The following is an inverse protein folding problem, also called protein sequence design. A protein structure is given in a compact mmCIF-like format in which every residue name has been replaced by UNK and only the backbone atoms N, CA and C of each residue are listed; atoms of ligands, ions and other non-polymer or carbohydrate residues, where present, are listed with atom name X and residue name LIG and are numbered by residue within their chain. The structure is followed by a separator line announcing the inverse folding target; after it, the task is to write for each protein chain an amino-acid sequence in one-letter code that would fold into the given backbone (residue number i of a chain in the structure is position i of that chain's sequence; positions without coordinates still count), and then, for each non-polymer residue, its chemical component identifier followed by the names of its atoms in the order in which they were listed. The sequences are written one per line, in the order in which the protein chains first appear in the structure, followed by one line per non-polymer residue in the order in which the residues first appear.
data_IF_797713925012
#
_entry.id   IF_797713925012
#
_cell.length_a   1.000
_cell.length_b   1.000
_cell.length_c   1.000
_cell.angle_alpha   90.00
_cell.angle_beta   90.00
_cell.angle_gamma   90.00
#
_symmetry.space_group_name_H-M   'P 1'
#
loop_
_entity.id
_entity.type
_entity.pdbx_description
1 polymer ?
#
# COMPACT_ATOMS: atom_id res chain seq x y z
N UNK A 1 -24.20 -1.70 20.06
CA UNK A 1 -24.62 -0.78 19.04
C UNK A 1 -23.16 -1.42 17.82
N UNK A 2 -23.86 -2.25 17.07
CA UNK A 2 -22.78 -2.16 15.69
C UNK A 2 -22.64 -1.49 15.04
N UNK A 3 -21.76 -0.44 14.42
CA UNK A 3 -22.04 0.53 13.66
C UNK A 3 -22.76 0.22 11.74
N UNK A 4 -23.45 0.62 11.38
CA UNK A 4 -24.47 0.76 10.15
C UNK A 4 -23.16 0.05 9.17
N UNK A 5 -22.12 0.46 9.10
CA UNK A 5 -21.53 0.33 8.38
C UNK A 5 -20.65 -1.28 8.42
N UNK A 6 -20.55 -1.41 9.56
CA UNK A 6 -20.01 -3.31 9.85
C UNK A 6 -21.22 -4.16 9.80
N UNK A 7 -22.28 -3.67 9.11
CA UNK A 7 -23.76 -4.23 8.30
C UNK A 7 -22.77 -4.86 7.10
N UNK A 8 -22.29 -4.69 6.23
CA UNK A 8 -21.71 -4.85 5.18
C UNK A 8 -20.20 -5.39 4.60
N UNK A 9 -20.27 -6.65 4.37
CA UNK A 9 -18.89 -7.22 4.00
C UNK A 9 -18.14 -6.20 2.94
N UNK A 10 -16.79 -6.13 3.22
CA UNK A 10 -16.13 -5.31 1.59
C UNK A 10 -16.01 -6.55 0.84
N UNK A 11 -15.93 -6.11 -0.36
CA UNK A 11 -15.71 -6.40 -1.74
C UNK A 11 -14.43 -6.07 -2.71
N UNK A 12 -13.56 -5.63 -2.61
CA UNK A 12 -13.12 -4.91 -3.82
C UNK A 12 -13.24 -4.81 -5.60
N UNK A 13 -13.76 -3.57 -5.81
CA UNK A 13 -14.45 -3.23 -6.94
C UNK A 13 -15.15 -4.07 -6.81
N UNK A 14 -16.51 -4.42 -6.17
CA UNK A 14 -17.53 -5.10 -6.05
C UNK A 14 -18.37 -4.89 -5.35
N UNK A 15 -18.36 -3.53 -4.79
CA UNK A 15 -19.11 -2.97 -3.74
C UNK A 15 -20.54 -2.51 -4.59
N UNK A 16 -22.15 -3.10 -3.84
CA UNK A 16 -22.93 -2.47 -4.17
C UNK A 16 -23.32 -1.32 -3.68
N UNK A 17 -23.04 -1.09 -2.26
CA UNK A 17 -22.77 0.28 -1.39
C UNK A 17 -21.42 0.96 -0.85
N UNK A 18 -21.26 2.21 -0.33
CA UNK A 18 -20.49 2.90 0.27
C UNK A 18 -20.79 3.85 0.88
N UNK A 19 -20.33 4.56 1.75
CA UNK A 19 -20.67 5.58 2.71
C UNK A 19 -19.73 6.71 2.13
N UNK A 20 -20.48 7.98 1.94
CA UNK A 20 -20.38 9.39 1.75
C UNK A 20 -20.32 10.27 3.00
N UNK A 21 -20.26 11.63 2.79
CA UNK A 21 -20.31 12.58 3.35
C UNK A 21 -21.42 13.28 2.61
N UNK A 22 -22.03 13.93 2.99
CA UNK A 22 -23.70 14.67 2.35
C UNK A 22 -23.00 16.12 1.99
N UNK A 23 -21.78 16.39 1.52
CA UNK A 23 -21.38 17.48 0.68
C UNK A 23 -20.24 17.37 -0.42
N UNK A 24 -20.86 17.00 -1.78
CA UNK A 24 -20.41 17.93 -2.47
C UNK A 24 -21.00 17.31 -3.75
N UNK A 25 -22.05 19.01 -4.71
CA UNK A 25 -22.90 18.31 -5.77
C UNK A 25 -21.96 18.06 -6.85
N UNK A 26 -22.44 17.40 -7.40
CA UNK A 26 -21.83 17.07 -8.91
C UNK A 26 -20.63 17.80 -9.54
N UNK A 27 -19.39 17.34 -9.01
CA UNK A 27 -18.05 17.86 -9.97
C UNK A 27 -17.07 16.75 -10.14
N UNK A 28 -17.47 16.77 -11.12
CA UNK A 28 -15.87 15.23 -11.66
C UNK A 28 -14.76 16.12 -11.14
N UNK A 29 -14.11 15.46 -10.15
CA UNK A 29 -12.69 15.20 -10.08
C UNK A 29 -12.05 14.61 -9.00
N UNK A 30 -11.08 13.36 -9.42
CA UNK A 30 -9.79 12.97 -8.57
C UNK A 30 -10.04 12.23 -7.51
N UNK A 31 -9.19 11.52 -7.34
CA UNK A 31 -8.97 10.49 -6.14
C UNK A 31 -7.57 11.67 -5.39
N UNK A 32 -8.40 11.81 -4.23
CA UNK A 32 -7.54 12.43 -3.19
C UNK A 32 -7.33 11.13 -2.38
N UNK A 33 -5.93 10.25 -2.36
CA UNK A 33 -5.43 9.29 -1.46
C UNK A 33 -5.10 10.04 -0.30
N UNK A 34 -5.38 10.71 0.97
CA UNK A 34 -4.57 11.24 2.03
C UNK A 34 -4.96 10.12 3.49
N UNK A 35 -4.01 9.01 3.46
CA UNK A 35 -3.60 8.58 4.56
C UNK A 35 -2.88 8.74 5.78
N UNK A 36 -3.09 9.90 6.26
CA UNK A 36 -2.07 10.35 7.73
C UNK A 36 -2.63 9.51 8.93
N UNK A 37 -1.89 8.97 8.79
CA UNK A 37 -1.53 8.24 10.47
C UNK A 37 -1.36 8.93 11.40
N UNK A 38 -2.20 9.37 12.25
CA UNK A 38 -2.27 9.65 13.07
C UNK A 38 -2.75 8.27 14.58
N UNK A 39 -1.89 7.37 14.92
CA UNK A 39 -2.06 6.40 16.02
C UNK A 39 -1.65 6.76 17.36
N UNK A 40 -2.20 7.69 18.27
CA UNK A 40 -1.91 7.73 19.75
C UNK A 40 -2.22 7.00 20.26
N UNK A 41 -1.72 5.51 20.49
CA UNK A 41 -1.96 4.69 21.65
C UNK A 41 -1.74 5.46 23.53
N UNK A 42 -2.88 5.62 23.74
CA UNK A 42 -3.32 5.57 25.35
C UNK A 42 -2.78 4.34 26.18
N UNK A 43 -1.97 4.36 26.50
CA UNK A 43 -1.60 3.22 27.75
C UNK A 43 -2.40 3.24 28.75
N UNK A 44 -2.77 2.05 29.15
CA UNK A 44 -3.78 1.57 30.01
C UNK A 44 -3.08 -0.21 31.00
N UNK A 45 -2.67 0.63 31.23
CA UNK A 45 -2.28 -0.51 32.90
C UNK A 45 -3.37 -1.38 33.52
N UNK A 46 -3.50 -2.91 32.71
CA UNK A 46 -3.98 -3.97 33.53
C UNK A 46 -3.62 -3.96 34.63
N UNK A 47 -4.01 -3.95 36.22
CA UNK A 47 -3.72 -4.76 37.21
C UNK A 47 -5.16 -5.00 37.63
N UNK A 48 -5.08 -6.79 38.36
CA UNK A 48 -5.75 -6.52 39.60
C UNK A 48 -7.33 -7.13 39.36
N UNK A 49 -7.74 -8.29 38.51
CA UNK A 49 -8.71 -9.05 39.38
C UNK A 49 -8.89 -8.62 41.13
N UNK A 50 -10.27 -9.30 41.15
CA UNK A 50 -10.90 -9.66 42.61
C UNK A 50 -12.12 -9.52 42.64
N UNK A 51 -12.71 -10.79 42.97
CA UNK A 51 -13.30 -11.47 43.38
C UNK A 51 -14.42 -11.18 43.94
N UNK A 52 -16.23 -10.98 43.86
CA UNK A 52 -17.35 -11.35 44.60
C UNK A 52 -17.78 -12.00 44.37
N UNK A 53 -18.27 -12.80 44.77
CA UNK A 53 -19.88 -14.09 44.42
C UNK A 53 -20.56 -13.63 46.19
N UNK A 54 -21.77 -14.05 45.29
CA UNK A 54 -23.24 -14.22 46.05
C UNK A 54 -23.96 -12.83 46.56
N UNK A 55 -25.03 -12.42 46.42
CA UNK A 55 -26.28 -14.06 46.59
C UNK A 55 -27.67 -13.34 45.85
N UNK A 56 -28.36 -14.75 45.63
CA UNK A 56 -29.66 -14.47 45.48
C UNK A 56 -31.09 -13.63 46.16
N UNK A 57 -31.84 -13.17 45.28
CA UNK A 57 -33.65 -13.73 45.77
C UNK A 57 -34.55 -13.23 44.61
N UNK A 58 -35.16 -14.35 44.56
CA UNK A 58 -36.27 -14.62 43.99
C UNK A 58 -37.23 -13.27 44.19
N UNK A 59 -38.29 -12.99 42.98
CA UNK A 59 -39.68 -12.89 43.02
C UNK A 59 -40.15 -13.13 41.49
N UNK A 60 -40.94 -14.03 41.74
CA UNK A 60 -41.62 -14.42 40.59
C UNK A 60 -42.88 -13.75 40.20
N UNK A 61 -43.36 -12.74 39.30
CA UNK A 61 -44.61 -13.00 38.74
C UNK A 61 -44.98 -12.71 37.43
N UNK A 62 -46.19 -13.93 36.76
CA UNK A 62 -46.52 -13.94 35.66
C UNK A 62 -47.47 -13.08 35.14
N UNK A 63 -47.78 -13.08 33.92
CA UNK A 63 -48.83 -12.71 33.11
C UNK A 63 -48.34 -12.50 31.88
N UNK A 64 -49.45 -13.80 31.11
CA UNK A 64 -49.26 -13.81 29.64
C UNK A 64 -50.76 -12.65 29.36
N UNK A 65 -50.45 -12.29 27.77
CA UNK A 65 -51.33 -11.54 27.24
C UNK A 65 -50.79 -11.26 26.08
N UNK A 66 -51.18 -11.79 24.71
CA UNK A 66 -51.15 -11.64 23.41
C UNK A 66 -51.70 -10.48 22.79
N UNK A 67 -51.19 -9.64 22.04
CA UNK A 67 -51.62 -8.91 21.21
C UNK A 67 -50.59 -8.35 20.07
N UNK A 68 -51.30 -8.73 18.36
CA UNK A 68 -50.24 -8.08 17.82
C UNK A 68 -49.94 -6.92 17.19
N UNK A 69 -48.75 -6.34 17.26
CA UNK A 69 -48.77 -5.33 16.97
C UNK A 69 -48.52 -5.06 15.27
N UNK A 70 -49.41 -4.69 14.71
CA UNK A 70 -49.56 -3.91 13.33
C UNK A 70 -48.65 -2.71 12.84
N UNK A 71 -47.36 -2.98 12.42
CA UNK A 71 -46.42 -1.97 11.87
C UNK A 71 -47.03 -1.31 10.58
N UNK A 72 -47.72 0.05 10.90
CA UNK A 72 -48.38 0.65 9.61
C UNK A 72 -47.15 1.42 9.16
N UNK A 73 -46.48 0.82 7.77
CA UNK A 73 -45.82 1.74 7.04
C UNK A 73 -46.12 3.09 6.52
N UNK A 74 -46.39 4.13 7.84
CA UNK A 74 -45.68 5.62 7.18
C UNK A 74 -44.80 6.02 6.05
N UNK A 75 -44.99 6.32 5.13
CA UNK A 75 -43.98 6.52 4.13
C UNK A 75 -43.97 8.19 4.48
N UNK A 76 -43.51 8.72 5.44
CA UNK A 76 -43.47 10.07 5.71
C UNK A 76 -42.26 10.50 4.52
N UNK A 77 -42.21 11.35 3.80
CA UNK A 77 -40.81 12.67 3.05
C UNK A 77 -40.38 13.30 4.27
N UNK A 78 -39.51 13.17 4.21
CA UNK A 78 -38.71 14.32 5.30
C UNK A 78 -39.02 15.35 4.25
N UNK A 79 -39.75 16.69 4.81
CA UNK A 79 -39.44 17.96 4.43
C UNK A 79 -38.32 18.45 4.99
N UNK A 80 -37.49 18.86 3.74
CA UNK A 80 -36.91 19.54 4.14
C UNK A 80 -36.49 20.38 5.20
N UNK A 81 -35.62 20.07 6.11
CA UNK A 81 -35.10 21.34 7.10
C UNK A 81 -33.77 20.44 7.61
N UNK A 82 -32.74 21.40 7.54
CA UNK A 82 -31.51 20.66 8.06
C UNK A 82 -30.41 19.22 7.35
N UNK A 83 -29.83 19.33 6.21
CA UNK A 83 -29.03 18.89 6.09
C UNK A 83 -27.83 19.37 6.96
N UNK A 84 -27.72 18.47 8.06
CA UNK A 84 -26.15 19.03 8.78
C UNK A 84 -24.97 18.52 7.50
N UNK A 85 -23.89 19.05 7.56
CA UNK A 85 -22.74 18.59 6.84
C UNK A 85 -21.55 17.19 7.69
N UNK A 86 -22.48 16.93 8.88
CA UNK A 86 -22.27 15.46 9.62
C UNK A 86 -22.67 14.40 9.18
N UNK A 87 -23.64 14.44 8.25
CA UNK A 87 -24.33 12.91 7.65
C UNK A 87 -23.36 12.24 6.78
N UNK A 88 -23.87 10.69 7.68
CA UNK A 88 -22.97 10.06 6.48
C UNK A 88 -24.03 8.95 5.64
N UNK A 89 -23.87 9.59 4.40
CA UNK A 89 -24.82 8.90 3.22
C UNK A 89 -24.57 7.19 2.85
N UNK A 90 -24.99 6.47 2.98
CA UNK A 90 -24.82 5.30 2.33
C UNK A 90 -25.24 5.42 0.90
N UNK A 91 -24.67 5.06 -0.25
CA UNK A 91 -25.31 5.18 -1.58
C UNK A 91 -25.42 3.97 -2.18
N UNK A 92 -26.62 3.93 -3.20
CA UNK A 92 -26.16 2.78 -4.10
C UNK A 92 -25.27 3.14 -5.50
N UNK A 93 -24.07 2.21 -5.53
CA UNK A 93 -22.77 2.29 -6.69
C UNK A 93 -23.22 1.01 -7.87
N UNK A 94 -23.79 -0.07 -7.37
CA UNK A 94 -24.25 -1.09 -8.08
C UNK A 94 -25.64 -2.07 -7.72
N UNK A 95 -26.01 -1.96 -8.41
CA UNK A 95 -27.85 -3.13 -8.04
C UNK A 95 -27.04 -4.50 -7.82
N UNK A 96 -27.73 -5.03 -6.79
CA UNK A 96 -28.07 -6.46 -6.29
C UNK A 96 -29.07 -7.23 -6.55
N UNK A 97 -29.22 -7.97 -7.03
CA UNK A 97 -30.28 -9.02 -7.03
C UNK A 97 -31.05 -9.27 -5.62
N UNK A 98 -32.23 -9.67 -5.75
CA UNK A 98 -33.20 -10.32 -4.43
C UNK A 98 -32.66 -11.29 -3.57
N UNK A 99 -31.92 -11.22 -2.87
CA UNK A 99 -31.09 -12.44 -2.20
C UNK A 99 -29.77 -12.89 -1.62
N UNK A 100 -28.95 -11.86 -2.83
CA UNK A 100 -27.79 -11.28 -2.90
C UNK A 100 -27.21 -10.80 -1.36
N UNK A 101 -25.80 -10.86 -1.37
CA UNK A 101 -25.30 -9.97 -0.40
C UNK A 101 -24.88 -9.07 -0.88
N UNK A 102 -25.39 -7.71 0.13
CA UNK A 102 -24.78 -6.24 -0.38
C UNK A 102 -23.41 -6.16 0.30
N UNK A 103 -22.85 -5.41 -0.77
CA UNK A 103 -21.14 -5.33 -0.03
C UNK A 103 -20.88 -4.02 -0.34
N UNK A 104 -20.03 -3.15 0.91
CA UNK A 104 -19.11 -1.86 0.74
C UNK A 104 -17.91 -2.26 0.61
N UNK A 105 -17.32 -1.59 0.19
CA UNK A 105 -15.71 -1.09 -0.24
C UNK A 105 -15.31 -0.35 1.19
N UNK A 106 -14.22 -0.96 1.67
CA UNK A 106 -13.72 -0.64 3.21
C UNK A 106 -12.12 0.62 2.29
N UNK A 107 -12.38 0.58 1.03
CA UNK A 107 -11.08 1.76 0.02
C UNK A 107 -10.20 0.36 -0.47
N UNK A 108 -9.50 1.08 -0.84
CA UNK A 108 -8.04 0.52 -1.74
C UNK A 108 -7.26 -0.56 -1.08
N UNK A 109 -7.70 -1.25 -0.54
CA UNK A 109 -7.05 -2.22 0.51
C UNK A 109 -5.90 -3.14 -0.16
N UNK A 110 -5.14 -3.52 0.13
CA UNK A 110 -4.60 -5.03 -0.30
C UNK A 110 -4.57 -5.81 1.13
N UNK A 111 -4.16 -6.97 0.50
CA UNK A 111 -4.34 -8.28 1.35
C UNK A 111 -3.82 -8.43 3.02
N UNK A 112 -2.57 -7.66 3.14
CA UNK A 112 -1.70 -7.49 3.88
C UNK A 112 -2.66 -6.51 5.12
N UNK A 113 -3.38 -4.94 4.63
CA UNK A 113 -3.91 -4.77 5.59
C UNK A 113 -5.28 -5.14 5.46
N UNK A 114 -5.79 -5.93 4.73
CA UNK A 114 -7.28 -6.59 4.98
C UNK A 114 -7.37 -7.63 6.18
N UNK A 115 -6.53 -8.33 6.09
CA UNK A 115 -6.00 -9.89 6.77
C UNK A 115 -5.59 -9.29 8.36
N UNK A 116 -4.96 -7.83 8.58
CA UNK A 116 -4.54 -7.67 9.60
C UNK A 116 -5.59 -6.53 10.34
N UNK A 117 -6.24 -6.22 9.91
CA UNK A 117 -7.51 -5.50 9.99
C UNK A 117 -8.98 -5.88 10.50
N UNK A 118 -8.76 -7.00 9.69
CA UNK A 118 -10.47 -7.39 9.08
C UNK A 118 -10.35 -9.07 9.42
N UNK A 119 -8.71 -9.72 9.16
CA UNK A 119 -9.04 -11.04 9.32
C UNK A 119 -9.43 -11.98 8.11
N UNK A 120 -9.60 -11.48 7.05
CA UNK A 120 -9.49 -12.15 5.91
C UNK A 120 -8.88 -11.40 4.69
N UNK A 121 -8.76 -12.10 3.51
CA UNK A 121 -7.92 -12.00 2.15
C UNK A 121 -9.12 -12.38 1.22
N UNK A 122 -8.69 -11.51 -0.12
CA UNK A 122 -8.93 -11.52 -1.42
C UNK A 122 -8.44 -12.02 -2.50
N UNK A 123 -8.67 -13.15 -3.35
CA UNK A 123 -8.36 -13.45 -4.15
C UNK A 123 -8.03 -12.64 -5.59
N UNK A 124 -6.67 -12.44 -6.15
CA UNK A 124 -6.19 -11.67 -7.09
C UNK A 124 -6.89 -10.08 -7.11
N UNK A 125 -6.70 -10.04 -5.29
CA UNK A 125 -6.92 -8.33 -5.27
C UNK A 125 -6.00 -7.51 -6.44
N UNK A 126 -6.76 -6.18 -6.72
CA UNK A 126 -5.45 -5.20 -7.76
C UNK A 126 -5.14 -4.27 -6.68
N UNK A 127 -5.23 -3.95 -5.19
CA UNK A 127 -4.70 -3.29 -4.35
C UNK A 127 -3.49 -4.16 -3.49
N UNK A 128 -3.34 -5.34 -4.01
CA UNK A 128 -1.72 -6.23 -3.09
C UNK A 128 -0.67 -5.36 -3.66
N UNK A 129 0.14 -5.33 -2.74
CA UNK A 129 1.46 -4.14 -2.90
C UNK A 129 2.22 -5.61 -2.36
N UNK A 130 3.95 -5.39 -1.98
CA UNK A 130 4.76 -6.55 -1.49
C UNK A 130 5.80 -5.34 -1.45
N UNK A 131 6.02 -5.58 0.35
CA UNK A 131 7.12 -4.52 0.56
C UNK A 131 8.85 -5.15 0.60
N UNK A 132 9.72 -3.93 0.09
CA UNK A 132 11.01 -4.18 -0.02
C UNK A 132 11.90 -3.42 1.21
N UNK A 133 12.04 -4.20 2.07
CA UNK A 133 12.90 -3.12 2.97
C UNK A 133 14.40 -2.85 2.66
N UNK A 134 14.35 -1.31 2.96
CA UNK A 134 15.88 -0.96 2.99
C UNK A 134 16.69 -1.30 3.31
N UNK A 135 17.17 -2.25 4.06
CA UNK A 135 18.23 -3.37 4.79
C UNK A 135 18.21 -4.31 3.89
N UNK A 136 17.02 -4.98 2.94
CA UNK A 136 17.07 -5.18 1.84
C UNK A 136 18.37 -5.20 0.64
N UNK A 137 17.86 -3.89 0.32
CA UNK A 137 18.59 -3.14 -0.56
C UNK A 137 20.00 -2.74 -0.32
N UNK A 138 20.16 -1.98 0.89
CA UNK A 138 21.48 -1.97 1.41
C UNK A 138 22.18 -3.24 1.54
N UNK A 139 21.87 -4.29 1.71
CA UNK A 139 22.46 -5.41 1.73
C UNK A 139 22.55 -6.34 0.13
N UNK A 140 21.82 -6.05 -0.62
CA UNK A 140 22.49 -6.10 -2.12
C UNK A 140 23.33 -5.40 -2.22
N UNK A 141 23.15 -4.18 -2.02
CA UNK A 141 23.99 -3.37 -2.43
C UNK A 141 25.52 -3.78 -1.72
N UNK A 142 25.48 -3.94 -0.26
CA UNK A 142 27.08 -4.66 -0.07
C UNK A 142 27.22 -5.63 -0.87
N UNK A 143 26.59 -6.64 -1.35
CA UNK A 143 26.89 -7.58 -1.82
C UNK A 143 27.84 -7.28 -2.90
N UNK A 144 27.74 -6.28 -3.88
CA UNK A 144 28.04 -5.47 -4.87
C UNK A 144 29.40 -4.62 -5.16
N UNK A 145 29.44 -4.02 -3.35
CA UNK A 145 30.15 -2.88 -3.41
C UNK A 145 30.60 -3.09 -1.78
N UNK A 146 31.41 -2.21 -1.39
CA UNK A 146 32.06 -2.18 -0.10
C UNK A 146 30.50 -1.46 0.91
N UNK A 147 30.96 -1.82 2.34
CA UNK A 147 29.57 -1.35 2.99
C UNK A 147 29.32 -0.11 3.37
N UNK A 148 30.65 0.70 3.76
CA UNK A 148 30.76 2.21 3.16
C UNK A 148 30.43 2.43 2.01
N UNK A 149 30.16 2.11 0.70
CA UNK A 149 29.75 2.97 -0.69
C UNK A 149 28.07 2.66 -0.21
N UNK A 150 27.40 1.54 -0.08
CA UNK A 150 26.42 1.26 0.25
C UNK A 150 25.49 2.45 0.94
N UNK A 151 26.23 2.56 2.45
CA UNK A 151 26.33 3.89 3.21
C UNK A 151 25.77 4.96 2.84
N UNK A 152 27.03 5.43 2.39
CA UNK A 152 27.34 6.51 1.30
C UNK A 152 26.29 6.80 0.83
N UNK A 153 25.36 5.93 -0.40
CA UNK A 153 24.69 6.42 -1.22
C UNK A 153 23.31 6.40 -0.57
N UNK A 154 23.08 5.26 -0.22
CA UNK A 154 21.82 5.90 1.25
C UNK A 154 21.75 6.95 2.11
N UNK A 155 22.85 7.38 2.68
CA UNK A 155 22.82 8.82 3.22
C UNK A 155 22.78 9.98 2.34
N UNK A 156 23.10 9.94 1.08
CA UNK A 156 23.29 10.93 -0.17
C UNK A 156 21.70 11.27 -0.04
N UNK A 157 21.14 9.63 -0.60
CA UNK A 157 19.31 10.28 -0.99
C UNK A 157 18.80 10.45 0.19
N UNK A 158 18.98 10.12 1.48
CA UNK A 158 17.77 10.94 2.67
C UNK A 158 18.64 12.09 2.42
N UNK A 159 20.21 12.77 2.78
CA UNK A 159 20.56 14.22 2.52
C UNK A 159 19.57 15.47 1.43
N UNK A 160 18.99 14.64 0.39
CA UNK A 160 18.25 14.91 -0.74
C UNK A 160 16.70 15.12 -0.80
N UNK A 161 16.06 14.69 0.81
CA UNK A 161 15.08 14.65 1.29
C UNK A 161 14.12 13.79 1.03
N UNK A 162 14.92 12.22 0.65
CA UNK A 162 13.90 11.32 0.25
C UNK A 162 13.97 10.29 1.05
N UNK A 163 12.58 9.36 1.26
CA UNK A 163 12.43 8.43 2.59
C UNK A 163 11.39 7.39 1.80
N UNK A 164 11.64 6.29 2.28
CA UNK A 164 10.55 5.09 1.93
C UNK A 164 9.60 4.97 2.74
N UNK A 165 8.74 4.37 2.85
CA UNK A 165 7.73 3.96 3.51
C UNK A 165 8.04 3.73 5.32
N UNK A 166 7.48 3.99 5.88
CA UNK A 166 8.06 4.26 7.80
C UNK A 166 6.88 3.40 8.32
N UNK A 167 7.29 2.52 9.22
CA UNK A 167 6.36 1.77 9.92
C UNK A 167 7.21 1.10 11.04
N UNK A 168 7.20 1.84 12.13
CA UNK A 168 7.56 1.96 13.42
C UNK A 168 9.19 1.95 13.20
N UNK A 169 9.98 1.23 13.00
CA UNK A 169 11.57 1.34 13.18
C UNK A 169 11.85 0.77 11.88
N UNK A 170 11.09 0.51 10.50
CA UNK A 170 11.30 0.00 9.71
C UNK A 170 11.48 0.90 8.51
N UNK A 171 12.22 1.37 7.48
CA UNK A 171 12.27 1.78 6.01
C UNK A 171 11.92 0.74 5.29
N UNK A 172 10.82 1.04 4.41
CA UNK A 172 10.37 0.24 3.27
C UNK A 172 10.41 0.41 1.95
N UNK A 173 10.08 0.07 0.63
CA UNK A 173 9.78 0.44 -0.40
C UNK A 173 8.51 -0.56 -0.67
N UNK A 174 7.71 -0.05 -1.30
CA UNK A 174 6.11 -0.47 -1.72
C UNK A 174 6.39 -1.16 -3.28
N UNK A 175 6.09 -2.30 -3.93
CA UNK A 175 5.57 -2.36 -5.27
C UNK A 175 4.61 -2.98 -5.69
N UNK A 176 3.51 -2.46 -6.31
CA UNK A 176 2.45 -1.83 -6.53
C UNK A 176 1.68 -3.45 -7.08
N UNK A 177 0.79 -3.64 -7.52
CA UNK A 177 0.11 -4.67 -7.85
C UNK A 177 0.43 -5.51 -9.32
N UNK A 178 1.07 -4.78 -10.45
CA UNK A 178 1.34 -4.67 -11.59
C UNK A 178 2.76 -4.92 -11.60
N UNK A 179 3.57 -4.66 -10.82
CA UNK A 179 5.29 -5.26 -10.02
C UNK A 179 5.71 -3.63 -10.39
N UNK A 180 5.16 -2.22 -10.41
CA UNK A 180 5.69 -1.29 -10.86
C UNK A 180 6.15 -0.61 -9.03
N UNK A 181 7.52 -0.16 -8.97
CA UNK A 181 8.55 -0.13 -7.76
C UNK A 181 7.86 1.73 -7.60
N UNK A 182 8.12 1.97 -6.59
CA UNK A 182 8.08 3.41 -5.99
C UNK A 182 9.22 4.15 -6.48
N UNK A 183 8.87 4.98 -7.00
CA UNK A 183 9.68 5.77 -7.63
C UNK A 183 11.27 6.56 -6.37
N UNK A 184 10.82 6.43 -4.78
CA UNK A 184 11.72 6.58 -4.05
C UNK A 184 13.29 5.16 -4.46
N UNK A 185 12.80 3.99 -3.99
CA UNK A 185 13.22 3.06 -4.62
C UNK A 185 14.21 3.11 -5.91
N UNK A 186 13.97 3.48 -7.05
CA UNK A 186 14.57 3.83 -8.25
C UNK A 186 15.14 5.05 -8.22
N UNK A 187 14.92 6.17 -7.38
CA UNK A 187 15.98 7.05 -7.32
C UNK A 187 17.15 6.74 -6.62
N UNK A 188 17.12 5.78 -5.37
CA UNK A 188 18.08 5.29 -4.50
C UNK A 188 19.08 4.80 -5.49
N UNK A 189 18.49 3.39 -6.32
CA UNK A 189 19.51 2.66 -6.93
C UNK A 189 19.92 3.59 -8.04
N UNK A 190 19.41 5.02 -8.89
CA UNK A 190 20.42 5.68 -9.60
C UNK A 190 21.08 6.34 -9.39
N UNK A 191 21.12 6.78 -7.57
CA UNK A 191 22.65 7.32 -6.82
C UNK A 191 23.04 6.52 -6.48
N UNK A 192 22.91 5.12 -6.59
CA UNK A 192 23.67 3.61 -6.28
C UNK A 192 24.80 3.63 -7.45
N UNK A 193 24.31 3.71 -8.57
CA UNK A 193 24.97 3.70 -10.19
C UNK A 193 25.47 4.89 -10.47
N UNK A 194 25.37 6.01 -10.02
CA UNK A 194 26.50 7.55 -10.47
C UNK A 194 27.59 7.00 -10.28
N UNK A 195 28.08 7.19 -11.28
CA UNK A 195 29.75 7.33 -11.40
C UNK A 195 30.35 8.04 -10.06
N UNK A 196 31.86 7.97 -9.50
CA UNK A 196 31.73 8.40 -8.39
C UNK A 196 32.56 10.20 -8.62
N UNK A 197 32.70 10.57 -9.79
CA UNK A 197 32.84 12.38 -9.91
C UNK A 197 31.26 12.59 -10.53
N UNK A 198 30.11 12.34 -10.74
CA UNK A 198 29.14 12.65 -10.94
C UNK A 198 28.64 12.49 -9.09
N UNK A 199 28.82 11.80 -8.53
CA UNK A 199 28.00 11.62 -7.25
C UNK A 199 28.78 12.85 -6.34
N UNK A 200 29.97 13.21 -6.42
CA UNK A 200 30.35 13.85 -5.89
C UNK A 200 30.11 15.42 -5.60
N UNK A 201 30.13 15.70 -7.32
CA UNK A 201 29.35 16.64 -7.52
C UNK A 201 28.08 17.16 -7.20
N UNK A 202 27.18 15.69 -6.64
CA UNK A 202 25.77 16.33 -6.22
C UNK A 202 25.73 16.11 -5.36
N UNK A 203 26.62 15.59 -4.37
CA UNK A 203 27.35 15.67 -2.82
C UNK A 203 27.00 17.03 -2.27
N UNK A 204 28.21 17.70 -3.16
CA UNK A 204 28.56 19.33 -3.12
C UNK A 204 27.15 20.30 -3.31
N UNK A 205 26.25 19.91 -3.98
CA UNK A 205 25.17 20.61 -4.05
C UNK A 205 23.87 20.01 -2.96
N UNK A 206 23.87 18.90 -2.68
CA UNK A 206 22.91 18.41 -1.82
C UNK A 206 21.97 19.33 -1.39
N UNK A 207 22.74 19.87 -0.43
CA UNK A 207 21.94 21.00 0.49
C UNK A 207 21.05 21.55 -0.34
N UNK A 208 21.59 22.41 -1.16
CA UNK A 208 20.62 23.25 -2.63
C UNK A 208 19.69 22.77 -2.67
N UNK A 209 19.14 21.33 -3.00
CA UNK A 209 18.59 20.63 -3.70
C UNK A 209 17.05 20.54 -2.77
N UNK A 210 17.43 20.72 -1.50
CA UNK A 210 16.12 19.86 -0.55
C UNK A 210 15.08 21.54 -0.71
N UNK A 211 14.14 21.29 -1.24
CA UNK A 211 12.76 22.35 -1.40
C UNK A 211 12.17 22.39 0.49
N UNK A 212 12.04 23.45 0.78
CA UNK A 212 11.10 23.97 1.93
C UNK A 212 9.64 22.62 2.14
N UNK A 213 9.10 22.61 1.37
CA UNK A 213 8.04 21.75 0.88
C UNK A 213 7.32 20.39 2.02
N UNK A 214 6.38 20.50 2.69
CA UNK A 214 6.41 19.41 3.38
C UNK A 214 5.29 18.58 2.92
N UNK A 215 4.87 19.04 1.27
CA UNK A 215 3.87 18.47 1.00
C UNK A 215 5.12 17.33 0.23
N UNK A 216 4.79 16.13 0.07
CA UNK A 216 4.88 14.89 -0.67
C UNK A 216 3.90 14.07 -1.55
N UNK A 217 3.36 14.63 -2.77
CA UNK A 217 3.23 13.89 -3.92
C UNK A 217 4.29 13.27 -4.53
N UNK A 218 3.46 12.41 -5.71
CA UNK A 218 4.31 11.81 -6.92
C UNK A 218 5.08 13.27 -7.26
N UNK A 219 4.29 14.12 -7.46
CA UNK A 219 4.65 15.41 -9.03
C UNK A 219 5.64 16.01 -7.59
N UNK A 220 6.08 16.07 -6.83
CA UNK A 220 6.87 16.80 -5.98
C UNK A 220 8.13 15.36 -6.01
N UNK A 221 8.08 14.48 -5.50
CA UNK A 221 9.25 13.56 -5.92
C UNK A 221 9.43 14.23 -7.28
N UNK A 222 8.98 13.82 -8.56
CA UNK A 222 9.38 14.01 -9.78
C UNK A 222 10.34 15.24 -10.02
N UNK A 223 9.58 16.21 -9.23
CA UNK A 223 10.62 17.65 -9.71
C UNK A 223 11.48 17.81 -8.97
N UNK A 224 11.96 17.41 -7.89
CA UNK A 224 12.46 17.50 -7.07
C UNK A 224 13.85 16.32 -8.24
N UNK A 225 13.47 14.89 -8.39
CA UNK A 225 14.47 14.45 -8.58
C UNK A 225 14.62 15.15 -10.20
N UNK A 226 13.86 15.68 -10.73
CA UNK A 226 14.82 16.19 -11.79
C UNK A 226 15.64 17.31 -11.71
N UNK A 227 15.28 18.37 -10.92
CA UNK A 227 16.58 18.66 -10.22
C UNK A 227 18.08 18.30 -10.11
N UNK A 228 18.10 16.76 -9.09
CA UNK A 228 19.54 15.62 -9.49
C UNK A 228 19.59 15.14 -10.82
N UNK A 229 18.80 15.24 -11.86
CA UNK A 229 19.08 14.63 -13.06
C UNK A 229 19.76 15.40 -13.94
N UNK A 230 19.49 17.16 -13.48
CA UNK A 230 20.44 18.66 -13.59
C UNK A 230 21.08 18.75 -13.80
N UNK A 231 21.78 18.43 -12.46
CA UNK A 231 23.10 18.11 -11.68
C UNK A 231 23.83 16.94 -12.44
N UNK A 232 23.49 15.94 -12.37
CA UNK A 232 24.51 14.47 -12.27
C UNK A 232 24.16 14.17 -14.25
N UNK A 233 23.63 15.17 -14.54
CA UNK A 233 23.52 14.75 -16.33
C UNK A 233 25.02 15.40 -17.13
N UNK A 234 25.97 14.77 -18.07
CA UNK A 234 26.64 15.81 -18.87
C UNK A 234 25.77 16.85 -19.61
N UNK A 235 26.65 18.13 -19.73
CA UNK A 235 26.32 18.97 -20.25
C UNK A 235 26.08 18.72 -21.70
N UNK A 236 25.17 18.35 -22.72
CA UNK A 236 25.30 18.03 -24.03
C UNK A 236 24.77 19.07 -24.62
N UNK A 237 25.56 19.90 -25.68
CA UNK A 237 25.14 20.91 -26.39
C UNK A 237 23.97 21.10 -27.03
N UNK A 238 22.52 20.86 -26.68
CA UNK A 238 21.48 20.93 -27.20
C UNK A 238 20.59 20.72 -26.46
N UNK A 239 19.37 21.62 -26.36
CA UNK A 239 18.17 21.26 -25.56
C UNK A 239 17.38 20.23 -26.27
N UNK A 240 17.51 19.20 -25.95
CA UNK A 240 16.56 17.89 -25.58
C UNK A 240 15.88 18.13 -24.48
N UNK A 241 14.23 18.25 -24.53
CA UNK A 241 13.74 18.57 -24.04
C UNK A 241 13.65 17.50 -22.78
N UNK A 242 13.62 17.90 -21.30
CA UNK A 242 14.36 16.64 -20.36
C UNK A 242 13.15 15.33 -20.59
N UNK A 243 13.56 14.35 -20.99
CA UNK A 243 12.97 13.04 -21.46
C UNK A 243 12.25 12.87 -19.86
N UNK A 244 10.78 12.62 -20.29
CA UNK A 244 10.43 11.93 -18.71
C UNK A 244 11.41 10.96 -18.11
N UNK A 245 10.76 11.62 -16.76
CA UNK A 245 12.19 11.35 -15.69
C UNK A 245 11.97 9.70 -15.27
N UNK A 246 11.04 9.30 -15.38
CA UNK A 246 10.26 7.81 -15.46
C UNK A 246 11.38 6.78 -16.36
N UNK A 247 11.17 7.74 -17.74
CA UNK A 247 12.74 6.53 -18.58
C UNK A 247 13.90 6.80 -18.31
N UNK A 248 14.25 7.61 -17.68
CA UNK A 248 16.08 7.79 -16.96
C UNK A 248 15.99 7.00 -15.78
N UNK A 249 15.24 6.38 -14.89
CA UNK A 249 15.29 5.70 -13.87
C UNK A 249 15.25 4.20 -14.90
N UNK A 250 14.94 3.98 -16.27
CA UNK A 250 14.36 2.84 -16.82
C UNK A 250 16.04 2.52 -17.45
N UNK A 251 16.94 1.90 -16.53
CA UNK A 251 18.29 1.95 -16.95
C UNK A 251 18.42 0.30 -17.04
N UNK A 252 19.18 -0.41 -17.61
CA UNK A 252 19.75 -1.94 -17.27
C UNK A 252 20.20 -2.56 -16.22
N UNK A 253 21.32 -1.42 -15.84
CA UNK A 253 21.43 -1.64 -14.14
C UNK A 253 20.67 -1.92 -13.62
N UNK A 254 20.09 -0.16 -13.55
CA UNK A 254 18.55 -0.66 -12.22
C UNK A 254 17.66 -1.72 -12.64
N UNK A 255 17.28 -2.39 -13.89
CA UNK A 255 16.44 -3.33 -14.34
C UNK A 255 17.23 -4.53 -13.45
N UNK A 256 18.69 -5.10 -13.23
CA UNK A 256 19.10 -6.01 -12.96
C UNK A 256 19.50 -6.18 -11.60
N UNK A 257 19.43 -4.29 -11.78
CA UNK A 257 19.18 -4.41 -9.57
C UNK A 257 18.20 -5.03 -8.85
N UNK A 258 17.04 -4.30 -9.69
CA UNK A 258 15.29 -4.77 -9.36
C UNK A 258 14.99 -6.56 -9.33
N UNK A 259 15.64 -6.89 -10.22
CA UNK A 259 15.53 -8.35 -10.70
C UNK A 259 16.25 -9.26 -9.25
N UNK A 260 17.31 -8.19 -9.04
CA UNK A 260 18.47 -9.43 -8.00
C UNK A 260 17.47 -9.32 -6.46
N UNK A 261 16.56 -8.03 -6.33
CA UNK A 261 16.28 -7.53 -5.09
C UNK A 261 14.97 -8.19 -5.04
N UNK A 262 14.33 -8.77 -6.38
CA UNK A 262 13.13 -9.59 -6.09
C UNK A 262 13.55 -10.86 -5.66
N UNK A 263 14.46 -11.47 -6.26
CA UNK A 263 15.55 -12.68 -6.10
C UNK A 263 15.33 -12.77 -4.52
N UNK A 264 16.10 -11.99 -3.90
CA UNK A 264 16.25 -11.53 -2.66
C UNK A 264 15.55 -11.64 -1.42
N UNK A 265 14.43 -10.83 -2.18
CA UNK A 265 13.38 -10.88 -1.22
C UNK A 265 11.82 -12.11 -1.49
N UNK A 266 12.28 -12.65 -2.01
CA UNK A 266 11.58 -14.13 -2.80
C UNK A 266 12.61 -15.25 -1.80
N UNK A 267 13.45 -15.25 -1.89
CA UNK A 267 14.55 -16.38 -1.03
C UNK A 267 13.63 -16.52 0.39
N UNK A 268 13.39 -15.28 1.03
CA UNK A 268 12.91 -15.40 2.30
C UNK A 268 11.64 -15.95 2.53
N UNK A 269 11.41 -16.57 1.57
CA UNK A 269 9.70 -17.42 1.78
C UNK A 269 10.34 -18.53 2.10
N UNK A 270 11.34 -19.02 1.63
CA UNK A 270 11.83 -20.45 1.87
C UNK A 270 11.79 -21.46 1.03
N UNK A 271 11.95 -22.86 0.93
CA UNK A 271 12.18 -23.36 -0.74
C UNK A 271 11.38 -23.81 -1.64
N UNK A 272 10.03 -23.33 -1.02
CA UNK A 272 8.49 -23.97 -1.70
C UNK A 272 8.67 -23.04 -2.89
N UNK A 273 8.73 -22.98 -4.18
CA UNK A 273 8.19 -22.70 -5.66
C UNK A 273 6.68 -21.71 -5.28
N UNK A 274 6.52 -21.21 -6.00
CA UNK A 274 5.01 -20.11 -6.29
C UNK A 274 4.26 -21.54 -6.88
N UNK A 275 4.51 -21.83 -7.89
CA UNK A 275 3.75 -23.45 -8.21
C UNK A 275 3.51 -24.22 -7.04
N UNK A 276 4.10 -24.68 -6.03
CA UNK A 276 3.94 -25.64 -4.93
C UNK A 276 3.01 -24.77 -4.08
N UNK A 277 3.30 -23.24 -3.83
CA UNK A 277 2.12 -22.31 -2.71
C UNK A 277 0.32 -22.32 -3.48
N UNK A 278 0.76 -22.08 -4.65
CA UNK A 278 -0.81 -22.03 -5.69
C UNK A 278 -1.28 -23.76 -5.76
N UNK A 279 -0.73 -24.89 -5.76
CA UNK A 279 -1.15 -26.14 -5.24
C UNK A 279 -2.21 -26.09 -4.14
N UNK A 280 -0.92 -25.81 -2.99
CA UNK A 280 -1.76 -26.03 -1.66
C UNK A 280 -2.79 -25.03 -1.95
N UNK A 281 -2.91 -24.02 -2.23
CA UNK A 281 -3.80 -22.63 -1.83
C UNK A 281 -5.15 -23.14 -2.45
N UNK A 282 -4.54 -24.09 -3.83
CA UNK A 282 -6.38 -24.82 -4.47
C UNK A 282 -6.59 -25.88 -3.72
N UNK A 283 -6.27 -26.87 -2.56
CA UNK A 283 -5.94 -27.91 -2.03
C UNK A 283 -6.31 -27.49 -0.73
N UNK A 284 -6.37 -26.11 0.08
CA UNK A 284 -6.49 -25.82 1.03
C UNK A 284 -7.85 -25.13 1.47
N UNK A 285 -8.86 -25.80 2.34
CA UNK A 285 -9.91 -25.03 2.81
C UNK A 285 -9.88 -24.41 3.11
N UNK A 286 -10.91 -22.59 2.84
CA UNK A 286 -10.66 -21.62 3.50
C UNK A 286 -11.79 -21.63 4.41
N UNK A 287 -12.76 -22.72 4.95
CA UNK A 287 -12.98 -22.72 6.24
C UNK A 287 -12.57 -23.67 7.38
N UNK A 288 -11.38 -24.75 6.68
CA UNK A 288 -11.42 -25.74 7.66
C UNK A 288 -9.83 -25.55 7.96
N UNK A 289 -9.51 -24.62 7.12
CA UNK A 289 -7.48 -24.44 7.59
C UNK A 289 -7.66 -22.83 7.40
N UNK A 290 -8.55 -21.86 7.96
CA UNK A 290 -8.35 -20.77 7.87
C UNK A 290 -6.86 -19.88 8.11
N UNK A 291 -6.41 -20.07 8.79
CA UNK A 291 -5.35 -19.28 8.91
C UNK A 291 -4.02 -19.95 8.01
N UNK A 292 -3.96 -21.19 7.60
CA UNK A 292 -3.32 -21.64 6.19
C UNK A 292 -3.88 -20.70 4.87
N UNK A 293 -4.81 -20.88 4.62
CA UNK A 293 -5.31 -20.32 3.60
C UNK A 293 -4.85 -18.86 3.67
N UNK A 294 -5.19 -18.05 4.35
CA UNK A 294 -5.02 -16.56 4.49
C UNK A 294 -4.01 -16.62 4.21
N UNK A 295 -3.01 -16.93 4.62
CA UNK A 295 -1.01 -17.27 4.46
C UNK A 295 -0.72 -17.34 3.22
N UNK A 296 -1.30 -18.74 2.78
CA UNK A 296 -1.32 -18.72 1.27
C UNK A 296 -1.87 -18.11 0.30
N UNK A 297 -2.84 -17.04 0.72
CA UNK A 297 -3.20 -15.65 -0.20
C UNK A 297 -2.23 -14.85 -0.53
N UNK A 298 -1.73 -14.53 0.48
CA UNK A 298 -0.17 -13.22 0.72
C UNK A 298 0.91 -14.10 0.36
N UNK A 299 1.14 -15.36 0.45
CA UNK A 299 2.61 -15.80 0.14
C UNK A 299 1.94 -15.77 -1.43
N UNK A 300 0.97 -16.33 -2.12
CA UNK A 300 0.79 -16.73 -3.79
C UNK A 300 0.87 -14.98 -4.43
N UNK A 301 0.23 -13.89 -3.58
CA UNK A 301 0.20 -12.65 -4.24
C UNK A 301 1.40 -11.69 -4.56
N UNK A 302 1.88 -11.75 -2.88
CA UNK A 302 3.55 -11.56 -2.82
C UNK A 302 4.25 -12.02 -3.74
N UNK A 303 4.05 -13.41 -4.12
CA UNK A 303 5.40 -13.99 -5.01
C UNK A 303 4.69 -13.31 -6.31
N UNK A 304 3.80 -13.34 -7.20
CA UNK A 304 2.89 -13.30 -8.25
C UNK A 304 3.54 -11.47 -8.59
N UNK A 305 3.21 -10.49 -7.81
CA UNK A 305 4.15 -9.34 -7.52
C UNK A 305 5.41 -9.42 -7.92
N UNK A 306 6.20 -9.98 -7.46
CA UNK A 306 7.70 -9.90 -7.48
C UNK A 306 7.98 -10.66 -8.91
N UNK A 307 7.52 -11.62 -8.99
CA UNK A 307 7.20 -12.20 -10.59
C UNK A 307 6.79 -10.88 -11.59
N UNK A 308 5.83 -10.15 -11.36
CA UNK A 308 5.52 -9.10 -12.31
C UNK A 308 6.63 -8.01 -12.25
N UNK A 309 7.64 -7.56 -11.32
CA UNK A 309 8.27 -6.86 -11.00
C UNK A 309 9.91 -6.81 -12.10
N UNK A 310 10.43 -8.57 -11.92
CA UNK A 310 10.69 -8.64 -12.96
C UNK A 310 10.74 -8.57 -14.07
N UNK A 311 9.54 -9.44 -14.89
CA UNK A 311 9.15 -8.99 -15.94
C UNK A 311 9.04 -7.48 -16.04
N UNK A 312 8.38 -6.44 -15.38
CA UNK A 312 8.41 -4.74 -15.74
C UNK A 312 10.34 -4.80 -16.10
N UNK A 313 11.13 -4.78 -15.29
CA UNK A 313 12.53 -4.93 -15.12
C UNK A 313 12.99 -4.83 -16.08
N UNK A 314 12.68 -6.42 -16.73
CA UNK A 314 13.26 -7.22 -17.70
C UNK A 314 12.87 -6.35 -19.09
N UNK A 315 11.71 -5.82 -19.33
CA UNK A 315 11.14 -4.75 -20.31
C UNK A 315 11.92 -3.62 -20.71
N UNK A 316 13.01 -3.41 -19.88
CA UNK A 316 13.48 -2.07 -20.36
C UNK A 316 14.72 -2.17 -20.95
N UNK A 317 14.60 -0.81 -21.75
CA UNK A 317 16.30 -1.07 -23.01
C UNK A 317 17.24 -0.99 -22.60
N UNK A 318 17.46 -2.36 -23.23
CA UNK A 318 19.37 -2.56 -22.86
C UNK A 318 20.09 -1.84 -23.70
N UNK A 319 21.27 -1.42 -23.09
CA UNK A 319 22.01 -0.28 -23.97
C UNK A 319 22.72 -1.24 -24.80
N UNK A 320 22.56 -1.13 -26.16
CA UNK A 320 23.56 -1.79 -27.41
C UNK A 320 24.93 -1.14 -26.99
N UNK A 321 26.05 -1.91 -26.31
CA UNK A 321 26.96 -2.04 -26.24
C UNK A 321 27.59 -1.75 -27.70
N UNK A 322 27.92 -0.11 -28.12
CA UNK A 322 28.83 0.30 -29.31
C UNK A 322 29.86 -0.54 -29.44
N UNK A 323 30.17 -2.11 -30.10
CA UNK A 323 31.10 -2.60 -30.96
C UNK A 323 32.22 -1.77 -31.01
N UNK A 324 33.35 -1.50 -30.70
CA UNK A 324 34.57 -0.52 -30.65
C UNK A 324 35.07 -2.00 -31.54
N UNK A 325 34.64 -1.49 -33.32
CA UNK A 325 35.89 -1.96 -34.32
C UNK A 325 36.71 -0.63 -34.52
#
# INVERSE_FOLDING_TARGET
MVPLADLFNHKTDGEHVHFTKSDDSDSDEEEDGDDQNSGEEGDVDQSNIDLVEEKDDDDQSNASADEPSTVENSTAKPSGEGYNDEDLEMIIVRDANPGDEVYNTYGTMGNAALLHRYGFTELDNPYDIVNIDLTLVTKWCSSKYSHRYAKARVSLWHKLGYSGCTSEDAEYFEISYDGEPQLELLILLYIIFLEPEVYDKLVCVAEDLVGDDDQHDEQDTIDSFAKVVEVTRPAKNGVEKLPDVKKLLQSESIGSALSSIADNRESLYGSSTLKDDEEKLRTCSPVGERNIYHSLVLRVSERKILGRLRKHACSWPKTKKRKHT
#
